data_IF_999793868201
#
_entry.id   IF_999793868201
#
_cell.length_a   1.000
_cell.length_b   1.000
_cell.length_c   1.000
_cell.angle_alpha   90.00
_cell.angle_beta   90.00
_cell.angle_gamma   90.00
#
_symmetry.space_group_name_H-M   'P 1'
#
loop_
_entity.id
_entity.type
_entity.pdbx_description
1 polymer ?
#
# COMPACT_ATOMS: atom_id res chain seq x y z
N UNK A 1 52.93 16.38 -22.87
CA UNK A 1 51.98 15.54 -23.08
C UNK A 1 51.42 14.90 -22.67
N UNK A 2 49.81 14.76 -22.76
CA UNK A 2 48.71 14.58 -21.93
C UNK A 2 48.00 16.13 -21.28
N UNK A 3 47.00 16.22 -21.72
CA UNK A 3 45.91 16.29 -22.50
C UNK A 3 45.04 15.67 -22.14
N UNK A 4 43.78 16.20 -21.27
CA UNK A 4 42.25 16.26 -21.63
C UNK A 4 41.75 15.42 -20.89
N UNK A 5 41.28 15.57 -19.13
CA UNK A 5 40.26 14.84 -18.97
C UNK A 5 39.66 15.94 -17.67
N UNK A 6 39.23 17.02 -18.46
CA UNK A 6 38.12 17.83 -17.92
C UNK A 6 37.28 18.66 -18.12
N UNK A 7 36.26 17.70 -18.90
CA UNK A 7 35.34 18.50 -19.77
C UNK A 7 34.10 17.79 -19.83
N UNK A 8 33.88 16.15 -19.00
CA UNK A 8 32.58 15.80 -18.91
C UNK A 8 31.87 15.71 -17.39
N UNK A 9 32.54 16.68 -16.04
CA UNK A 9 31.41 17.13 -15.44
C UNK A 9 30.36 18.04 -15.62
N UNK A 10 30.73 18.65 -16.02
CA UNK A 10 30.12 20.15 -16.72
C UNK A 10 28.75 20.09 -17.16
N UNK A 11 28.20 18.75 -18.34
CA UNK A 11 27.32 18.95 -18.99
C UNK A 11 26.11 17.55 -18.18
N UNK A 12 26.05 17.42 -17.03
CA UNK A 12 24.95 16.61 -16.33
C UNK A 12 24.80 17.59 -15.36
N UNK A 13 25.43 18.46 -15.22
CA UNK A 13 24.96 19.40 -13.98
C UNK A 13 23.44 20.75 -14.50
N UNK A 14 24.09 20.72 -15.63
CA UNK A 14 22.93 21.76 -16.57
C UNK A 14 21.59 21.01 -16.53
N UNK A 15 21.27 20.19 -16.70
CA UNK A 15 19.84 19.92 -16.96
C UNK A 15 18.68 19.10 -15.87
N UNK A 16 19.22 19.43 -14.52
CA UNK A 16 18.54 19.18 -13.17
C UNK A 16 18.11 20.92 -12.71
N UNK A 17 18.53 22.30 -13.09
CA UNK A 17 18.08 23.44 -12.63
C UNK A 17 17.37 23.74 -13.77
N UNK A 18 16.95 23.49 -15.19
CA UNK A 18 15.30 23.69 -15.26
C UNK A 18 14.32 23.67 -15.30
N UNK A 19 14.36 22.44 -14.03
CA UNK A 19 12.76 21.80 -13.55
C UNK A 19 12.18 23.47 -12.42
N UNK A 20 13.17 24.05 -11.82
CA UNK A 20 12.56 25.18 -11.02
C UNK A 20 13.10 26.57 -11.56
N UNK A 21 12.48 26.37 -13.01
CA UNK A 21 12.71 28.07 -13.75
C UNK A 21 11.08 28.24 -13.73
N UNK A 22 10.18 28.28 -13.27
CA UNK A 22 9.25 29.58 -12.63
C UNK A 22 8.98 29.75 -11.92
N UNK A 23 9.83 30.80 -11.58
CA UNK A 23 8.96 31.32 -10.29
C UNK A 23 7.74 31.76 -10.45
N UNK A 24 6.43 31.05 -10.46
CA UNK A 24 4.95 31.55 -10.43
C UNK A 24 4.94 32.43 -9.19
N UNK A 25 4.38 34.17 -10.04
CA UNK A 25 4.78 34.76 -9.79
C UNK A 25 4.03 34.88 -7.72
N UNK A 26 4.73 35.11 -6.76
CA UNK A 26 4.35 34.62 -5.23
C UNK A 26 3.01 35.44 -5.27
N UNK A 27 2.07 34.53 -5.07
CA UNK A 27 0.79 35.30 -4.83
C UNK A 27 0.82 35.94 -3.96
N UNK A 28 -0.10 36.42 -3.49
CA UNK A 28 -0.54 36.80 -2.15
C UNK A 28 -1.47 36.19 -1.49
N UNK A 29 -1.53 36.69 0.08
CA UNK A 29 -2.63 35.52 0.61
C UNK A 29 -3.78 35.62 -0.03
N UNK A 30 -4.27 36.91 -0.72
CA UNK A 30 -5.92 37.07 -1.18
C UNK A 30 -5.69 35.95 -2.20
N UNK A 31 -5.17 35.64 -3.48
CA UNK A 31 -4.97 35.55 -4.19
C UNK A 31 -4.66 33.47 -4.19
N UNK A 32 -3.84 33.34 -2.70
CA UNK A 32 -4.47 32.41 -2.39
C UNK A 32 -5.37 31.64 -1.86
N UNK A 33 -5.96 32.20 -1.14
CA UNK A 33 -7.35 32.26 -0.57
C UNK A 33 -8.42 32.15 -1.82
N UNK A 34 -8.06 33.01 -2.74
CA UNK A 34 -9.33 32.94 -3.92
C UNK A 34 -8.58 31.78 -4.67
N UNK A 35 -7.85 31.07 -5.02
CA UNK A 35 -7.76 29.62 -5.69
C UNK A 35 -7.74 28.73 -4.96
N UNK A 36 -8.01 28.95 -3.61
CA UNK A 36 -8.53 27.77 -2.47
C UNK A 36 -9.71 27.73 -2.84
N UNK A 37 -10.41 28.88 -2.55
CA UNK A 37 -12.20 28.76 -3.04
C UNK A 37 -12.70 28.49 -3.91
N UNK A 38 -11.83 28.79 -5.16
CA UNK A 38 -12.16 27.95 -6.38
C UNK A 38 -11.92 27.29 -6.45
N UNK A 39 -10.99 26.06 -6.13
CA UNK A 39 -10.93 24.34 -6.48
C UNK A 39 -11.59 23.62 -5.02
N UNK A 40 -12.53 23.86 -4.05
CA UNK A 40 -12.52 23.63 -3.18
C UNK A 40 -13.05 22.45 -3.51
N UNK A 41 -13.13 21.12 -3.06
CA UNK A 41 -13.68 20.12 -3.40
C UNK A 41 -15.51 20.22 -2.98
N UNK A 42 -16.07 21.05 -1.78
CA UNK A 42 -17.32 21.06 -1.57
C UNK A 42 -17.60 21.88 -2.30
N UNK A 43 -17.57 22.53 -3.48
CA UNK A 43 -18.25 23.38 -4.40
C UNK A 43 -18.70 22.50 -5.37
N UNK A 44 -19.00 21.27 -5.23
CA UNK A 44 -19.30 20.38 -6.64
C UNK A 44 -18.33 19.99 -7.46
N UNK A 45 -16.93 20.12 -6.99
CA UNK A 45 -15.74 19.80 -7.83
C UNK A 45 -15.64 18.29 -7.99
N UNK A 46 -15.80 18.21 -9.58
CA UNK A 46 -16.23 16.83 -10.43
C UNK A 46 -14.95 15.48 -9.48
N UNK A 47 -15.54 14.62 -8.73
CA UNK A 47 -15.15 13.38 -8.69
C UNK A 47 -15.02 12.68 -9.35
N UNK A 48 -13.61 12.17 -9.56
CA UNK A 48 -13.30 11.03 -10.62
C UNK A 48 -14.03 9.94 -10.55
N UNK A 49 -14.85 9.19 -11.51
CA UNK A 49 -15.17 7.80 -11.60
C UNK A 49 -15.11 6.71 -10.96
N UNK A 50 -13.73 6.50 -11.09
CA UNK A 50 -12.25 5.59 -11.08
C UNK A 50 -12.05 6.30 -9.51
N UNK A 51 -12.58 6.77 -8.57
CA UNK A 51 -11.90 7.64 -7.38
C UNK A 51 -11.79 6.04 -6.56
N UNK A 52 -12.71 5.47 -6.46
CA UNK A 52 -12.70 3.69 -5.66
C UNK A 52 -11.29 2.95 -5.79
N UNK A 53 -10.56 3.13 -7.30
CA UNK A 53 -9.10 2.80 -7.67
C UNK A 53 -8.10 3.38 -7.21
N UNK A 54 -8.69 4.70 -6.62
CA UNK A 54 -7.55 5.69 -6.09
C UNK A 54 -6.83 5.77 -4.74
N UNK A 55 -8.52 5.66 -3.72
CA UNK A 55 -8.19 6.21 -2.17
C UNK A 55 -8.19 4.51 -1.64
N UNK A 56 -7.54 4.41 -0.73
CA UNK A 56 -7.15 3.46 0.18
C UNK A 56 -7.54 3.99 1.75
N UNK A 57 -7.84 3.13 2.62
CA UNK A 57 -7.58 2.84 3.70
C UNK A 57 -6.58 1.78 4.73
N UNK A 58 -6.31 2.46 5.88
CA UNK A 58 -5.79 1.40 6.67
C UNK A 58 -6.80 0.80 7.82
N UNK A 59 -6.84 -0.55 7.63
CA UNK A 59 -7.67 -1.12 8.90
C UNK A 59 -6.46 -2.14 9.85
N UNK A 60 -6.73 -1.44 11.34
CA UNK A 60 -5.88 -1.62 11.92
C UNK A 60 -6.21 -1.29 13.95
N UNK A 61 -5.39 -2.37 14.62
CA UNK A 61 -5.78 -2.10 16.13
C UNK A 61 -7.25 -1.52 16.61
N UNK A 62 -8.01 -1.92 16.64
CA UNK A 62 -9.62 -1.73 16.61
C UNK A 62 -9.52 -1.48 18.22
N UNK A 63 -10.15 -0.41 18.64
CA UNK A 63 -10.32 -0.03 19.95
C UNK A 63 -11.86 -0.49 20.42
N UNK A 64 -12.59 -1.00 19.10
CA UNK A 64 -14.13 -1.32 19.11
C UNK A 64 -14.31 -2.25 18.71
N UNK A 65 -15.55 -2.77 19.16
CA UNK A 65 -16.37 -3.68 18.02
C UNK A 65 -17.59 -3.52 17.84
N UNK A 66 -18.15 -3.19 16.87
CA UNK A 66 -19.87 -3.33 16.65
C UNK A 66 -20.37 -4.16 16.49
N UNK A 67 -19.35 -5.40 15.91
CA UNK A 67 -20.55 -6.95 15.96
C UNK A 67 -19.55 -7.87 16.51
N UNK A 68 -20.55 -8.85 16.02
CA UNK A 68 -19.93 -9.83 16.83
C UNK A 68 -18.69 -11.11 15.64
N UNK A 69 -18.85 -10.63 14.02
CA UNK A 69 -17.70 -10.70 12.97
C UNK A 69 -16.08 -10.49 13.48
N UNK A 70 -15.26 -11.18 12.77
CA UNK A 70 -14.15 -11.22 12.93
C UNK A 70 -13.86 -9.34 12.81
N UNK A 71 -12.96 -8.91 14.01
CA UNK A 71 -12.51 -7.62 13.45
C UNK A 71 -12.11 -7.08 12.03
N UNK A 72 -10.98 -7.81 11.71
CA UNK A 72 -9.96 -8.06 10.45
C UNK A 72 -11.19 -7.81 9.42
N UNK A 73 -12.70 -8.25 9.55
CA UNK A 73 -13.91 -9.22 8.58
C UNK A 73 -14.62 -7.76 8.10
N UNK A 74 -15.09 -7.21 9.43
CA UNK A 74 -15.93 -6.11 10.23
C UNK A 74 -15.49 -5.40 9.19
N UNK A 75 -14.08 -5.03 9.55
CA UNK A 75 -13.72 -3.69 8.94
C UNK A 75 -13.43 -3.13 7.36
N UNK A 76 -12.81 -4.70 7.34
CA UNK A 76 -13.11 -4.67 5.30
C UNK A 76 -14.06 -4.83 4.71
N UNK A 77 -14.81 -5.15 5.28
CA UNK A 77 -16.46 -4.62 4.81
C UNK A 77 -16.78 -3.58 5.17
N UNK A 78 -16.64 -2.95 5.78
CA UNK A 78 -17.19 -1.44 6.25
C UNK A 78 -16.51 -0.43 5.41
N UNK A 79 -15.01 -0.67 5.24
CA UNK A 79 -14.38 0.30 4.06
C UNK A 79 -14.29 -0.02 2.65
N UNK A 80 -14.67 -1.31 1.99
CA UNK A 80 -15.31 -1.12 1.06
C UNK A 80 -16.95 -0.87 0.92
N UNK A 81 -17.60 -0.68 1.52
CA UNK A 81 -19.37 -0.10 1.91
C UNK A 81 -18.72 1.36 1.32
N UNK A 82 -17.57 2.06 2.25
CA UNK A 82 -17.46 3.77 2.01
C UNK A 82 -17.26 3.87 0.75
N UNK A 83 -16.63 2.80 -0.16
CA UNK A 83 -16.34 2.86 -1.48
C UNK A 83 -14.92 3.12 -1.76
N UNK A 84 -14.09 2.62 -0.50
CA UNK A 84 -12.53 2.38 -1.00
C UNK A 84 -12.12 1.21 -1.35
N UNK A 85 -11.19 1.45 -2.90
CA UNK A 85 -10.74 0.05 -3.37
C UNK A 85 -9.66 -0.17 -2.87
N UNK A 86 -8.79 0.12 -2.14
CA UNK A 86 -7.44 -0.34 -1.47
C UNK A 86 -7.86 -0.45 -0.29
N UNK A 87 -6.91 -1.75 0.29
CA UNK A 87 -7.18 -1.94 1.67
C UNK A 87 -5.76 -2.14 2.15
N UNK A 88 -5.21 -1.25 3.06
CA UNK A 88 -3.77 -1.41 3.87
C UNK A 88 -4.29 -2.56 4.86
N UNK A 89 -3.37 -3.63 5.21
CA UNK A 89 -3.48 -4.41 6.79
C UNK A 89 -2.35 -4.34 7.38
N UNK A 90 -2.09 -4.11 8.81
CA UNK A 90 -0.98 -4.96 9.39
C UNK A 90 -0.85 -6.88 9.26
N UNK A 91 0.26 -7.24 8.68
CA UNK A 91 0.69 -8.68 8.83
C UNK A 91 1.38 -8.97 9.20
N UNK A 92 1.01 -8.78 10.76
CA UNK A 92 1.91 -9.29 11.70
C UNK A 92 1.75 -10.48 13.05
N UNK A 93 2.63 -11.09 13.01
CA UNK A 93 1.99 -12.40 14.29
C UNK A 93 2.51 -11.78 15.38
N UNK A 94 1.55 -11.98 16.50
CA UNK A 94 1.45 -11.55 17.62
C UNK A 94 1.42 -13.46 18.27
N UNK A 95 1.88 -13.34 19.32
CA UNK A 95 1.84 -14.58 20.26
C UNK A 95 0.21 -14.92 20.54
N UNK A 96 -0.28 -15.97 19.68
CA UNK A 96 -1.64 -16.57 19.95
C UNK A 96 -2.91 -15.60 19.10
N UNK A 97 -2.32 -14.28 18.28
CA UNK A 97 -3.10 -13.56 17.73
C UNK A 97 -2.62 -12.69 16.38
N UNK A 98 -3.64 -12.43 15.31
CA UNK A 98 -2.73 -11.44 14.87
C UNK A 98 -2.95 -10.29 14.90
N UNK A 99 -1.74 -9.04 15.02
CA UNK A 99 -1.44 -8.01 15.65
C UNK A 99 -2.19 -7.03 15.31
N UNK A 100 -3.23 -6.53 16.70
CA UNK A 100 -4.65 -5.56 16.12
C UNK A 100 -5.39 -6.38 15.34
N UNK A 101 -5.58 -7.95 15.91
CA UNK A 101 -7.15 -8.27 15.20
C UNK A 101 -7.92 -9.12 16.18
N UNK A 102 -7.37 -8.43 17.21
CA UNK A 102 -7.94 -9.55 18.70
C UNK A 102 -9.45 -9.81 18.55
N UNK A 103 -10.60 -8.81 18.42
CA UNK A 103 -11.74 -8.69 18.39
C UNK A 103 -12.89 -10.31 17.71
N UNK A 104 -13.50 -11.13 17.90
CA UNK A 104 -14.19 -11.92 17.52
C UNK A 104 -13.28 -13.03 17.05
N UNK A 105 -12.12 -12.98 17.33
CA UNK A 105 -11.29 -14.06 16.31
C UNK A 105 -10.69 -15.13 16.98
N UNK A 106 -10.39 -16.17 16.82
CA UNK A 106 -9.60 -17.40 17.14
C UNK A 106 -8.64 -17.87 16.23
N UNK A 107 -7.29 -17.13 16.31
CA UNK A 107 -6.52 -16.98 15.18
C UNK A 107 -5.41 -17.93 15.57
N UNK A 108 -5.35 -18.54 16.24
CA UNK A 108 -3.99 -19.69 17.14
C UNK A 108 -2.59 -20.02 16.35
N UNK A 109 -2.40 -18.45 16.35
CA UNK A 109 -1.30 -18.06 15.69
C UNK A 109 0.07 -18.30 16.65
N UNK A 110 1.44 -19.77 15.33
CA UNK A 110 2.50 -19.87 16.45
C UNK A 110 3.58 -18.75 15.90
N UNK A 111 4.80 -18.80 16.74
CA UNK A 111 6.07 -17.89 16.22
C UNK A 111 6.49 -18.87 15.12
N UNK A 112 6.07 -19.58 14.74
CA UNK A 112 7.01 -20.56 13.41
C UNK A 112 6.00 -20.49 12.42
N UNK A 113 4.59 -19.83 12.65
CA UNK A 113 4.30 -19.61 11.57
C UNK A 113 4.93 -18.73 10.04
N UNK A 114 4.98 -19.74 8.68
CA UNK A 114 5.11 -18.77 8.14
C UNK A 114 4.22 -17.56 7.51
N UNK A 115 4.96 -16.54 6.45
CA UNK A 115 3.99 -15.42 6.26
C UNK A 115 2.91 -16.41 5.39
N UNK A 116 2.99 -17.11 4.67
CA UNK A 116 2.14 -18.17 3.69
C UNK A 116 1.05 -18.46 4.17
N UNK A 117 1.51 -19.34 5.36
CA UNK A 117 0.40 -20.15 6.03
C UNK A 117 -0.74 -19.17 7.05
N UNK A 118 -0.17 -17.71 7.07
CA UNK A 118 -0.86 -17.07 7.99
C UNK A 118 -1.64 -16.39 7.01
N UNK A 119 -1.12 -16.12 5.58
CA UNK A 119 -1.90 -15.36 4.86
C UNK A 119 -3.54 -16.27 3.86
N UNK A 120 -3.04 -17.67 4.58
CA UNK A 120 -4.21 -18.91 4.44
C UNK A 120 -5.08 -18.60 5.44
N UNK A 121 -4.67 -17.99 6.71
CA UNK A 121 -5.71 -18.10 7.60
C UNK A 121 -6.77 -17.38 7.33
N UNK A 122 -8.12 -18.50 7.76
CA UNK A 122 -9.44 -18.06 7.42
C UNK A 122 -10.21 -16.53 7.42
N UNK A 123 -9.56 -15.67 8.05
CA UNK A 123 -9.88 -14.32 8.80
C UNK A 123 -9.25 -13.60 7.55
N UNK A 124 -7.76 -13.31 6.90
CA UNK A 124 -7.02 -13.10 5.62
C UNK A 124 -7.50 -13.43 4.44
N UNK A 125 -8.03 -14.50 4.37
CA UNK A 125 -8.14 -14.95 3.06
C UNK A 125 -9.38 -14.55 3.15
N UNK A 126 -10.34 -14.03 4.17
CA UNK A 126 -11.86 -13.93 4.17
C UNK A 126 -11.58 -12.25 3.32
N UNK A 127 -10.85 -11.27 3.80
CA UNK A 127 -10.20 -10.29 3.58
C UNK A 127 -9.83 -10.33 2.37
N UNK A 128 -8.92 -11.14 2.00
CA UNK A 128 -8.30 -11.30 0.60
C UNK A 128 -9.20 -11.51 -0.49
N UNK A 129 -10.61 -12.55 -0.14
CA UNK A 129 -11.70 -12.40 -1.09
C UNK A 129 -12.51 -11.32 -1.61
N UNK A 130 -12.59 -10.05 -0.73
CA UNK A 130 -13.42 -9.04 -0.42
C UNK A 130 -13.24 -8.09 -2.23
N UNK A 131 -13.59 -7.46 -2.09
CA UNK A 131 -13.58 -6.71 -4.02
C UNK A 131 -12.45 -5.37 -3.97
N UNK A 132 -11.20 -5.53 -2.95
CA UNK A 132 -10.24 -4.52 -3.61
C UNK A 132 -9.87 -4.90 -4.61
N UNK A 133 -9.43 -3.64 -4.97
CA UNK A 133 -8.46 -3.57 -6.51
C UNK A 133 -6.85 -3.91 -6.01
N UNK A 134 -6.29 -3.40 -4.90
CA UNK A 134 -5.14 -3.45 -4.72
C UNK A 134 -4.97 -3.62 -2.61
N UNK A 135 -4.04 -4.61 -2.18
CA UNK A 135 -3.67 -4.92 -0.51
C UNK A 135 -2.67 -4.42 -0.69
N UNK A 136 -2.45 -3.09 0.78
CA UNK A 136 -0.79 -2.82 1.33
C UNK A 136 -0.71 -3.85 2.56
N UNK A 137 0.59 -4.54 2.62
CA UNK A 137 0.43 -5.51 3.78
C UNK A 137 1.48 -5.06 4.21
N UNK A 138 1.95 -4.21 5.75
CA UNK A 138 3.06 -4.11 6.32
C UNK A 138 3.23 -5.10 7.31
N UNK A 139 4.18 -6.04 6.79
CA UNK A 139 5.19 -6.77 7.21
C UNK A 139 6.41 -6.11 8.30
N UNK A 140 6.35 -6.65 9.50
CA UNK A 140 7.65 -6.10 10.17
C UNK A 140 8.60 -7.54 10.54
N UNK A 141 7.15 -8.56 10.96
CA UNK A 141 7.84 -9.91 11.52
C UNK A 141 8.94 -10.45 10.76
N UNK A 142 10.25 -10.75 11.81
CA UNK A 142 11.43 -11.48 11.53
C UNK A 142 12.61 -10.52 10.97
N UNK A 143 12.12 -8.87 10.79
CA UNK A 143 13.39 -7.91 11.15
C UNK A 143 13.46 -7.78 12.65
N UNK A 144 14.40 -7.39 13.00
CA UNK A 144 15.42 -7.34 14.23
C UNK A 144 15.28 -5.81 14.49
N UNK A 145 16.00 -4.88 15.37
CA UNK A 145 15.64 -3.85 15.20
C UNK A 145 17.52 -3.62 14.78
N UNK A 146 17.88 -2.37 14.50
CA UNK A 146 19.18 -2.47 14.03
C UNK A 146 20.39 -2.56 14.98
N UNK A 147 20.99 -3.89 14.79
CA UNK A 147 21.92 -4.28 14.88
C UNK A 147 23.18 -4.79 14.07
N UNK A 148 24.44 -4.46 14.82
CA UNK A 148 25.57 -4.74 14.16
C UNK A 148 26.30 -6.53 13.95
N UNK A 149 25.29 -7.00 14.45
CA UNK A 149 25.43 -8.36 14.35
C UNK A 149 24.93 -8.89 12.62
N UNK A 150 25.50 -9.90 12.68
CA UNK A 150 25.51 -10.68 11.42
C UNK A 150 24.30 -11.61 11.27
N UNK A 151 23.50 -10.78 10.25
CA UNK A 151 21.89 -10.76 9.79
C UNK A 151 21.98 -12.11 8.84
N UNK A 152 22.66 -11.90 7.93
CA UNK A 152 22.88 -13.07 7.05
C UNK A 152 21.60 -13.75 6.95
N UNK A 153 21.55 -15.31 7.39
CA UNK A 153 20.56 -16.04 8.07
C UNK A 153 19.66 -15.41 7.93
N UNK A 154 18.94 -14.26 8.84
CA UNK A 154 17.77 -13.94 8.93
C UNK A 154 16.73 -13.17 7.80
N UNK A 155 17.82 -12.45 7.17
CA UNK A 155 17.73 -11.83 6.06
C UNK A 155 17.36 -12.72 4.77
N UNK A 156 18.38 -13.91 4.78
CA UNK A 156 17.99 -15.08 3.68
C UNK A 156 16.48 -15.84 3.95
N UNK A 157 16.56 -15.66 5.33
CA UNK A 157 15.19 -16.65 5.51
C UNK A 157 14.07 -15.52 5.58
N UNK A 158 13.68 -14.42 5.40
CA UNK A 158 12.64 -13.46 5.36
C UNK A 158 12.49 -13.23 4.16
N UNK A 159 13.57 -13.18 3.33
CA UNK A 159 13.89 -13.42 1.77
C UNK A 159 12.69 -14.48 0.96
N UNK A 160 13.03 -15.47 1.79
CA UNK A 160 12.23 -16.90 0.93
C UNK A 160 11.08 -16.82 1.77
N UNK A 161 10.62 -16.41 2.59
CA UNK A 161 8.91 -15.80 3.04
C UNK A 161 8.63 -15.28 2.53
N UNK A 162 9.27 -13.90 2.15
CA UNK A 162 8.23 -13.32 0.93
C UNK A 162 8.29 -13.36 0.02
N UNK A 163 8.95 -14.45 -0.67
CA UNK A 163 9.47 -14.86 -2.02
C UNK A 163 7.86 -16.48 -1.84
N UNK A 164 7.66 -16.86 -0.87
CA UNK A 164 7.14 -17.80 -1.02
C UNK A 164 5.26 -16.97 -1.03
N UNK A 165 5.47 -16.14 0.13
CA UNK A 165 4.10 -14.94 0.57
C UNK A 165 3.61 -14.70 -0.93
N UNK A 166 4.61 -13.82 -1.69
CA UNK A 166 4.24 -13.44 -2.94
C UNK A 166 3.72 -14.37 -3.95
N UNK A 167 4.60 -15.51 -3.94
CA UNK A 167 4.12 -16.45 -4.96
C UNK A 167 2.90 -17.26 -5.32
N UNK A 168 2.78 -17.26 -3.62
CA UNK A 168 1.33 -17.51 -2.96
C UNK A 168 0.03 -16.77 -3.24
N UNK A 169 -0.08 -15.16 -3.11
CA UNK A 169 -0.81 -14.18 -3.27
C UNK A 169 -1.00 -14.14 -4.83
N UNK A 170 0.38 -14.23 -5.85
CA UNK A 170 0.25 -13.89 -6.90
C UNK A 170 -0.65 -15.06 -7.93
N UNK A 171 -0.46 -16.36 -6.88
CA UNK A 171 -0.86 -17.93 -8.13
C UNK A 171 -2.59 -17.92 -7.63
N UNK A 172 -2.54 -17.69 -6.24
CA UNK A 172 -3.99 -17.69 -5.23
C UNK A 172 -5.20 -16.98 -6.36
N UNK A 173 -4.66 -15.46 -6.60
CA UNK A 173 -5.74 -14.52 -7.01
C UNK A 173 -5.16 -13.74 -8.44
N UNK A 174 -4.29 -14.64 -9.26
CA UNK A 174 -4.24 -13.99 -10.82
C UNK A 174 -5.43 -13.42 -11.61
N UNK A 175 -6.52 -14.04 -11.14
CA UNK A 175 -7.78 -14.17 -12.25
C UNK A 175 -8.68 -13.04 -11.50
N UNK A 176 -8.24 -12.34 -10.57
CA UNK A 176 -8.73 -10.95 -9.98
C UNK A 176 -8.64 -9.88 -10.84
N UNK A 177 -7.57 -10.13 -11.46
CA UNK A 177 -7.15 -8.67 -12.42
C UNK A 177 -8.55 -8.47 -13.58
N UNK A 178 -8.75 -9.90 -13.81
CA UNK A 178 -9.87 -10.00 -15.04
C UNK A 178 -11.03 -9.28 -14.82
N UNK A 179 -11.44 -9.05 -13.88
CA UNK A 179 -13.01 -9.03 -13.53
C UNK A 179 -13.07 -7.15 -13.37
N UNK A 180 -11.92 -6.56 -12.70
CA UNK A 180 -12.17 -5.36 -12.70
C UNK A 180 -11.82 -3.95 -14.53
N UNK A 181 -11.45 -4.97 -15.93
CA UNK A 181 -11.25 -4.42 -16.94
C UNK A 181 -12.18 -4.27 -17.87
N UNK A 182 -13.29 -4.74 -17.23
CA UNK A 182 -14.58 -4.45 -18.57
C UNK A 182 -15.22 -3.87 -18.35
N UNK A 183 -14.61 -2.53 -18.36
CA UNK A 183 -15.15 -1.25 -18.55
C UNK A 183 -14.36 -0.76 -19.33
N UNK A 184 -14.85 -0.66 -20.89
CA UNK A 184 -13.78 -0.03 -21.60
C UNK A 184 -13.99 1.25 -22.22
N UNK A 185 -13.01 2.15 -21.34
CA UNK A 185 -12.40 3.65 -22.14
C UNK A 185 -11.29 3.88 -21.63
N UNK A 186 -10.30 4.29 -22.80
CA UNK A 186 -8.77 4.91 -22.64
C UNK A 186 -7.53 4.41 -22.37
N UNK A 187 -7.22 4.32 -23.00
CA UNK A 187 -5.65 3.95 -23.15
C UNK A 187 -4.74 4.72 -21.81
N UNK A 188 -4.06 2.94 -21.37
CA UNK A 188 -3.33 3.21 -20.43
C UNK A 188 -1.88 2.61 -21.16
N UNK A 189 -1.18 3.84 -21.77
CA UNK A 189 0.81 3.71 -22.19
C UNK A 189 1.19 2.86 -20.99
N UNK A 190 1.42 1.73 -21.21
CA UNK A 190 2.52 1.06 -20.22
C UNK A 190 3.82 1.50 -20.70
N UNK A 191 4.67 1.92 -20.17
CA UNK A 191 6.37 1.90 -20.23
C UNK A 191 6.91 1.39 -19.29
N UNK A 192 7.69 0.44 -19.58
CA UNK A 192 8.27 -0.93 -19.44
C UNK A 192 9.68 0.05 -18.24
#
# INVERSE_FOLDING_TARGET
MKKTILASVAMILGLVISAQDKNPAELTDQQVLELIEKHKPSKGGPIPSDIKDRLGATHMDGQYCFTSEPYIVEGSKKLNELGYGMLKLWFAKAEGNAGGYRYNSDWRITKSMTLKEFARHQYYKTAFDMPFSVFALNINDGFGDASAEDQTKTLSRIENEFCELTRYLLSEYKDRISQSATTPDTERIVSV
#
